data_IF_940511395567
#
_entry.id   IF_940511395567
#
_cell.length_a   1.000
_cell.length_b   1.000
_cell.length_c   1.000
_cell.angle_alpha   90.00
_cell.angle_beta   90.00
_cell.angle_gamma   90.00
#
_symmetry.space_group_name_H-M   'P 1'
#
loop_
_entity.id
_entity.type
_entity.pdbx_description
1 polymer ?
#
# COMPACT_ATOMS: atom_id res chain seq x y z
N UNK A 1 9.63 1.49 7.66
CA UNK A 1 9.31 0.73 8.62
C UNK A 1 8.19 -0.17 7.64
N UNK A 2 8.33 -1.51 7.44
CA UNK A 2 7.46 -2.51 6.19
C UNK A 2 7.44 -3.79 6.98
N UNK A 3 6.27 -4.08 7.08
CA UNK A 3 5.51 -5.47 7.68
C UNK A 3 4.26 -5.92 6.81
N UNK A 4 4.56 -6.80 6.51
CA UNK A 4 3.19 -7.56 5.76
C UNK A 4 3.06 -8.99 6.12
N UNK A 5 2.22 -9.28 6.76
CA UNK A 5 2.05 -10.78 7.36
C UNK A 5 0.50 -10.91 7.88
N UNK A 6 -0.32 -12.36 7.41
CA UNK A 6 -1.74 -12.92 7.90
C UNK A 6 -1.11 -14.30 8.61
N UNK A 7 0.17 -14.75 9.14
CA UNK A 7 0.66 -15.75 9.46
C UNK A 7 1.47 -15.74 10.76
N UNK A 8 1.42 -14.15 11.15
CA UNK A 8 2.29 -13.75 12.15
C UNK A 8 1.49 -13.77 13.55
N UNK A 9 1.80 -14.24 14.63
CA UNK A 9 1.02 -14.24 16.01
C UNK A 9 0.80 -12.89 16.79
N UNK A 10 0.25 -11.86 15.86
CA UNK A 10 -0.17 -10.65 16.42
C UNK A 10 -1.26 -10.13 16.90
N UNK A 11 -2.18 -11.44 17.23
CA UNK A 11 -3.18 -11.44 18.05
C UNK A 11 -4.38 -10.48 17.18
N UNK A 12 -4.14 -10.52 15.33
CA UNK A 12 -5.25 -10.07 14.49
C UNK A 12 -4.77 -10.68 13.44
N UNK A 13 -5.98 -10.70 12.57
CA UNK A 13 -5.91 -11.43 11.35
C UNK A 13 -4.69 -11.22 10.23
N UNK A 14 -4.68 -10.12 10.01
CA UNK A 14 -2.81 -9.59 8.79
C UNK A 14 -2.71 -8.26 9.78
N UNK A 15 -1.42 -8.02 9.57
CA UNK A 15 -0.42 -6.67 10.00
C UNK A 15 0.10 -6.31 8.26
N UNK A 16 -0.78 -4.84 8.29
CA UNK A 16 -0.03 -4.71 6.94
C UNK A 16 -0.07 -3.52 7.04
N UNK A 17 1.48 -2.55 6.58
CA UNK A 17 1.91 -1.34 7.02
C UNK A 17 3.26 -0.92 6.61
N UNK A 18 3.03 0.25 6.19
CA UNK A 18 4.19 0.86 5.84
C UNK A 18 4.39 2.11 6.32
N UNK A 19 5.83 2.78 6.75
CA UNK A 19 6.22 4.03 7.83
C UNK A 19 7.29 4.36 6.98
N UNK A 20 6.84 5.83 6.30
CA UNK A 20 8.13 6.48 5.47
C UNK A 20 8.37 7.79 6.70
N UNK A 21 9.56 7.81 6.20
CA UNK A 21 10.41 8.78 7.71
C UNK A 21 11.21 9.94 6.30
N UNK A 22 10.93 11.27 6.57
CA UNK A 22 11.25 12.28 6.02
C UNK A 22 11.91 13.44 6.99
N UNK A 23 12.75 14.32 6.28
CA UNK A 23 13.34 15.97 7.31
C UNK A 23 12.44 16.60 7.99
N UNK A 24 11.29 16.24 7.37
CA UNK A 24 9.74 16.78 7.65
C UNK A 24 8.84 16.70 8.47
N UNK A 25 8.76 15.48 8.53
CA UNK A 25 7.95 14.34 9.36
C UNK A 25 7.88 13.16 8.83
N UNK A 26 6.68 12.39 8.77
CA UNK A 26 6.50 10.74 8.63
C UNK A 26 4.93 11.09 8.15
N UNK A 27 5.19 9.67 7.15
CA UNK A 27 3.36 9.45 6.60
C UNK A 27 3.40 7.83 7.36
N UNK A 28 2.23 7.14 7.83
CA UNK A 28 2.12 5.82 8.27
C UNK A 28 0.75 5.51 7.24
N UNK A 29 1.13 4.00 6.87
CA UNK A 29 -0.33 3.24 6.55
C UNK A 29 -0.65 2.25 6.82
N UNK A 30 -1.45 2.03 7.38
CA UNK A 30 -1.41 0.34 8.02
C UNK A 30 -3.04 0.35 7.96
N UNK A 31 -3.40 -0.92 8.28
CA UNK A 31 -4.62 -1.10 8.18
C UNK A 31 -5.46 -1.54 9.73
N UNK A 32 -6.87 -1.52 9.67
CA UNK A 32 -7.32 -1.03 10.90
C UNK A 32 -7.73 -2.50 10.84
N UNK A 33 -7.99 -2.95 12.42
CA UNK A 33 -8.61 -4.43 12.97
C UNK A 33 -8.27 -5.62 12.57
N UNK A 34 -7.52 -5.47 11.68
CA UNK A 34 -6.69 -6.61 10.66
C UNK A 34 -7.03 -6.96 9.37
N UNK A 35 -8.08 -5.89 8.76
CA UNK A 35 -8.78 -5.79 7.55
C UNK A 35 -7.58 -5.99 6.69
N UNK A 36 -7.95 -6.89 5.14
CA UNK A 36 -7.11 -6.58 3.92
C UNK A 36 -7.51 -5.56 3.13
N UNK A 37 -8.67 -4.88 3.85
CA UNK A 37 -9.33 -3.67 2.80
C UNK A 37 -9.49 -2.88 3.33
N UNK A 38 -9.56 -2.23 4.90
CA UNK A 38 -9.50 -1.17 5.33
C UNK A 38 -8.13 -0.83 5.85
N UNK A 39 -7.83 0.61 5.29
CA UNK A 39 -6.53 0.92 5.96
C UNK A 39 -6.68 2.36 6.27
N UNK A 40 -5.54 2.99 7.32
CA UNK A 40 -5.85 4.59 7.87
C UNK A 40 -4.30 5.13 7.41
N UNK A 41 -3.97 6.48 6.45
CA UNK A 41 -3.13 6.79 6.47
C UNK A 41 -2.95 8.00 7.30
N UNK A 42 -2.04 8.35 8.17
CA UNK A 42 -1.55 9.49 9.02
C UNK A 42 -0.48 10.22 8.90
N UNK A 43 -0.57 11.27 8.86
CA UNK A 43 1.08 12.19 8.99
C UNK A 43 1.51 12.55 10.38
N UNK A 44 2.44 12.02 10.99
CA UNK A 44 3.64 12.48 11.88
C UNK A 44 4.30 13.09 11.68
N UNK A 45 4.52 14.29 12.43
CA UNK A 45 5.39 14.91 12.58
C UNK A 45 5.38 16.14 14.66
N UNK A 46 6.74 15.19 14.78
CA UNK A 46 7.05 15.33 16.59
C UNK A 46 6.40 14.24 16.67
N UNK A 47 5.31 14.92 17.72
CA UNK A 47 4.35 13.77 18.55
C UNK A 47 2.69 13.91 18.07
N UNK A 48 3.02 15.27 17.07
CA UNK A 48 1.37 14.98 16.21
C UNK A 48 1.10 13.95 15.48
N UNK A 49 -0.40 14.40 15.44
CA UNK A 49 -1.03 12.79 14.47
C UNK A 49 -1.95 13.56 13.69
N UNK A 50 -1.79 14.11 12.31
CA UNK A 50 -2.76 14.30 11.29
C UNK A 50 -3.46 12.98 10.47
N UNK A 51 -4.81 12.99 10.76
CA UNK A 51 -5.41 11.89 10.10
C UNK A 51 -5.77 12.02 8.60
N UNK A 52 -5.00 11.67 7.64
CA UNK A 52 -5.21 12.08 5.77
C UNK A 52 -6.20 11.34 5.32
N UNK A 53 -6.84 9.99 5.68
CA UNK A 53 -7.84 8.66 4.92
C UNK A 53 -7.96 7.92 6.26
N UNK A 54 -9.06 7.79 6.46
CA UNK A 54 -9.72 6.51 7.43
C UNK A 54 -10.76 6.03 6.81
N UNK A 55 -11.16 4.31 6.92
CA UNK A 55 -12.12 3.57 6.03
C UNK A 55 -13.38 4.16 6.73
N UNK A 56 -14.64 3.94 6.33
CA UNK A 56 -14.17 3.27 4.63
C UNK A 56 -13.83 4.16 3.60
N UNK A 57 -12.64 3.68 2.59
CA UNK A 57 -12.63 4.61 1.98
C UNK A 57 -13.12 3.62 0.19
N UNK A 58 -13.63 4.14 -0.80
CA UNK A 58 -13.94 3.88 -1.95
C UNK A 58 -12.58 3.40 -3.16
N UNK A 59 -11.27 3.11 -2.26
CA UNK A 59 -10.39 2.82 -2.61
C UNK A 59 -10.01 1.08 -3.87
N UNK A 60 -10.90 0.52 -3.39
CA UNK A 60 -11.16 -0.94 -4.01
C UNK A 60 -11.53 -0.59 -5.64
N UNK A 61 -11.13 -1.50 -6.81
CA UNK A 61 -11.66 -1.13 -7.89
C UNK A 61 -10.76 0.20 -8.56
N UNK A 62 -10.81 1.35 -8.02
CA UNK A 62 -9.64 2.21 -9.02
C UNK A 62 -9.24 2.05 -10.03
N UNK A 63 -7.89 1.37 -9.39
CA UNK A 63 -6.95 0.78 -10.54
C UNK A 63 -7.45 0.68 -11.60
N UNK A 64 -8.19 -0.41 -11.24
CA UNK A 64 -8.92 -1.70 -12.56
C UNK A 64 -9.69 -0.56 -13.41
N UNK A 65 -10.55 0.58 -12.61
CA UNK A 65 -12.01 1.10 -13.60
C UNK A 65 -10.87 2.40 -14.28
N UNK A 66 -10.19 3.19 -13.83
CA UNK A 66 -8.74 3.83 -14.29
C UNK A 66 -8.17 2.54 -15.94
N UNK A 67 -7.69 1.60 -15.67
CA UNK A 67 -7.16 1.24 -16.39
C UNK A 67 -8.38 0.55 -17.79
N UNK A 68 -9.47 0.10 -17.63
CA UNK A 68 -10.39 0.09 -18.39
C UNK A 68 -10.54 1.17 -19.21
N UNK A 69 -10.62 2.84 -18.55
CA UNK A 69 -10.88 3.87 -19.30
C UNK A 69 -9.81 3.90 -20.35
N UNK A 70 -8.57 3.94 -19.74
CA UNK A 70 -7.12 4.20 -20.76
C UNK A 70 -7.44 3.11 -21.71
N UNK A 71 -7.39 1.88 -21.56
CA UNK A 71 -7.62 1.19 -23.18
C UNK A 71 -8.65 1.13 -23.93
N UNK A 72 -10.09 1.66 -23.29
CA UNK A 72 -10.77 2.34 -24.14
C UNK A 72 -10.71 3.44 -24.76
N UNK A 73 -9.94 4.33 -24.30
CA UNK A 73 -9.41 5.60 -25.03
C UNK A 73 -7.77 5.71 -26.25
N UNK A 74 -8.02 3.98 -26.26
CA UNK A 74 -6.66 3.31 -27.12
C UNK A 74 -5.46 3.37 -26.91
N UNK A 75 -5.06 3.73 -25.14
CA UNK A 75 -3.76 3.30 -24.82
C UNK A 75 -2.90 2.06 -25.27
N UNK A 76 -1.60 2.02 -24.89
CA UNK A 76 -1.34 0.73 -25.39
C UNK A 76 -0.22 0.39 -24.33
N UNK A 77 0.38 -0.52 -24.38
CA UNK A 77 1.53 -1.21 -23.16
C UNK A 77 2.26 0.17 -22.69
N UNK A 78 1.74 0.28 -21.82
CA UNK A 78 2.71 1.06 -20.56
C UNK A 78 4.03 0.67 -20.20
N UNK A 79 5.44 1.01 -20.55
CA UNK A 79 7.11 0.61 -20.63
C UNK A 79 7.07 0.86 -18.79
N UNK A 80 6.41 1.44 -18.05
CA UNK A 80 6.91 1.55 -16.74
C UNK A 80 6.12 0.32 -16.09
N UNK A 81 5.48 -0.65 -17.15
CA UNK A 81 4.99 -1.62 -16.39
C UNK A 81 6.00 -2.97 -15.95
N UNK A 82 7.05 -2.34 -16.44
CA UNK A 82 8.32 -3.90 -16.45
C UNK A 82 8.90 -3.38 -15.23
N UNK A 83 8.38 -2.32 -14.48
CA UNK A 83 9.16 -1.93 -12.65
C UNK A 83 8.49 -3.14 -12.02
N UNK A 84 7.23 -3.54 -12.53
CA UNK A 84 6.63 -4.65 -11.80
C UNK A 84 7.01 -6.11 -11.68
N UNK A 85 7.70 -6.52 -13.03
CA UNK A 85 8.46 -7.28 -12.74
C UNK A 85 10.07 -7.10 -12.20
N UNK A 86 10.94 -6.16 -12.00
CA UNK A 86 11.72 -5.96 -11.29
C UNK A 86 11.08 -5.80 -9.60
N UNK A 87 10.15 -5.22 -9.55
CA UNK A 87 9.41 -5.53 -7.94
C UNK A 87 9.15 -7.54 -7.61
N UNK A 88 8.76 -8.10 -8.59
CA UNK A 88 8.50 -9.09 -8.46
C UNK A 88 9.92 -9.93 -8.00
N UNK A 89 10.82 -9.95 -8.90
CA UNK A 89 12.15 -10.29 -8.68
C UNK A 89 13.15 -9.78 -7.29
N UNK A 90 12.67 -8.98 -6.88
CA UNK A 90 12.83 -8.06 -5.58
C UNK A 90 12.14 -9.04 -4.62
N UNK A 91 10.82 -9.34 -4.25
CA UNK A 91 10.61 -9.67 -3.65
C UNK A 91 10.96 -11.17 -3.99
N UNK A 92 11.49 -12.25 -4.59
CA UNK A 92 11.37 -13.41 -4.72
C UNK A 92 12.96 -13.57 -4.21
N UNK A 93 14.03 -12.51 -3.96
CA UNK A 93 15.51 -12.25 -3.37
C UNK A 93 15.07 -12.13 -1.80
N UNK A 94 13.82 -11.42 -1.53
CA UNK A 94 13.81 -11.07 0.07
C UNK A 94 12.95 -12.35 0.63
N UNK A 95 12.69 -13.59 -0.32
CA UNK A 95 12.29 -15.21 0.56
C UNK A 95 13.20 -15.76 -0.17
N UNK A 96 13.96 -15.57 -0.29
CA UNK A 96 14.78 -16.37 -0.66
C UNK A 96 14.87 -17.74 -2.15
N UNK A 97 13.97 -16.97 -2.88
CA UNK A 97 13.42 -17.73 -3.91
C UNK A 97 14.29 -17.41 -5.29
#
# INVERSE_FOLDING_TARGET
RLACSWNLHAGRDAVIEASFYGSNGAVSVRNVGGSFYDFRCERLRGTSTELLVEPPDDWSGRAAVDWARRLAAGECFDADAEEYVRVAALLDRIYGR
#
